data_IF_262689654345
#
_entry.id   IF_262689654345
#
_cell.length_a   1.000
_cell.length_b   1.000
_cell.length_c   1.000
_cell.angle_alpha   90.00
_cell.angle_beta   90.00
_cell.angle_gamma   90.00
#
_symmetry.space_group_name_H-M   'P 1'
#
loop_
_entity.id
_entity.type
_entity.pdbx_description
1 polymer ?
#
# COMPACT_ATOMS: atom_id res chain seq x y z
N UNK A 1 14.22 0.52 37.02
CA UNK A 1 14.19 1.42 38.08
C UNK A 1 13.87 3.01 37.01
N UNK A 2 12.53 3.32 36.85
CA UNK A 2 11.72 4.07 38.21
C UNK A 2 11.95 5.32 38.01
N UNK A 3 11.84 6.22 37.01
CA UNK A 3 10.69 7.38 37.84
C UNK A 3 11.22 8.57 38.66
N UNK A 4 11.07 9.65 38.20
CA UNK A 4 10.08 10.58 38.08
C UNK A 4 10.15 12.10 37.26
N UNK A 5 9.88 12.69 36.98
CA UNK A 5 8.45 13.88 36.86
C UNK A 5 8.92 15.21 36.88
N UNK A 6 8.17 16.34 36.16
CA UNK A 6 7.43 17.04 36.57
C UNK A 6 7.78 18.55 37.02
N UNK A 7 7.11 19.19 35.85
CA UNK A 7 6.36 20.06 35.59
C UNK A 7 5.64 21.12 36.79
N UNK A 8 5.73 22.24 36.81
CA UNK A 8 4.49 23.77 37.19
C UNK A 8 4.99 24.97 36.84
N UNK A 9 4.80 26.01 35.54
CA UNK A 9 3.68 26.70 35.88
C UNK A 9 4.08 27.80 37.07
N UNK A 10 3.32 29.00 36.79
CA UNK A 10 2.53 29.80 35.96
C UNK A 10 2.55 31.30 36.64
N UNK A 11 2.83 32.25 35.49
CA UNK A 11 2.09 33.74 35.14
C UNK A 11 2.24 34.76 36.13
N UNK A 12 2.41 36.18 35.88
CA UNK A 12 2.12 37.42 36.01
C UNK A 12 2.80 38.22 36.90
N UNK A 13 3.38 39.48 36.50
CA UNK A 13 3.09 40.24 36.02
C UNK A 13 3.47 41.64 37.09
N UNK A 14 3.97 42.59 35.46
CA UNK A 14 3.65 44.04 35.90
C UNK A 14 5.06 44.67 36.08
N UNK A 15 5.40 46.03 35.37
CA UNK A 15 6.27 47.06 35.60
C UNK A 15 7.42 47.70 35.98
N UNK A 16 7.85 47.98 34.64
CA UNK A 16 9.20 47.89 34.11
C UNK A 16 9.37 49.31 35.43
N UNK A 17 10.47 49.86 36.15
CA UNK A 17 10.93 50.85 36.39
C UNK A 17 12.40 50.96 36.00
N UNK A 18 12.86 52.01 35.30
CA UNK A 18 13.90 52.95 34.15
C UNK A 18 14.24 53.54 35.95
N UNK A 19 15.62 54.49 35.53
CA UNK A 19 17.00 54.47 34.75
C UNK A 19 18.08 54.61 35.11
N UNK A 20 18.89 54.73 34.22
CA UNK A 20 20.13 55.90 34.49
C UNK A 20 20.88 55.23 32.95
N UNK A 21 20.90 55.89 31.86
CA UNK A 21 21.64 57.71 31.88
C UNK A 21 23.10 57.68 31.39
N UNK A 22 23.47 57.96 30.54
CA UNK A 22 22.87 59.11 29.82
C UNK A 22 23.65 58.99 28.11
N UNK A 23 23.12 59.06 26.91
CA UNK A 23 24.19 60.63 26.38
C UNK A 23 23.06 60.57 25.10
N UNK A 24 22.27 62.17 25.32
CA UNK A 24 22.15 62.87 24.17
C UNK A 24 21.98 64.08 24.45
N UNK A 25 22.10 64.82 24.09
CA UNK A 25 21.39 66.28 23.90
C UNK A 25 21.44 66.90 22.07
N UNK A 26 20.49 67.01 21.53
CA UNK A 26 19.46 68.12 20.93
C UNK A 26 20.46 68.94 20.10
N UNK A 27 20.45 68.74 18.46
CA UNK A 27 20.09 69.62 17.22
C UNK A 27 19.78 71.22 17.26
N UNK A 28 20.24 71.96 16.22
CA UNK A 28 18.78 71.74 14.67
C UNK A 28 19.69 72.26 14.02
N UNK A 29 19.18 71.71 12.67
CA UNK A 29 18.75 72.17 11.24
C UNK A 29 19.06 71.63 9.79
N UNK A 30 17.84 72.03 9.03
CA UNK A 30 17.87 70.70 7.81
C UNK A 30 17.77 69.63 7.83
N UNK A 31 16.94 69.06 7.65
CA UNK A 31 15.75 67.92 6.68
C UNK A 31 17.10 68.00 5.24
N UNK A 32 17.51 67.41 4.67
CA UNK A 32 18.03 66.97 3.68
C UNK A 32 17.99 65.37 3.33
N UNK A 33 16.99 64.87 2.78
CA UNK A 33 16.64 63.62 2.17
C UNK A 33 17.53 63.32 1.43
N UNK A 34 19.11 63.61 1.35
CA UNK A 34 19.66 62.41 0.49
C UNK A 34 19.06 61.12 0.11
N UNK A 35 18.51 60.98 -0.77
CA UNK A 35 17.92 59.62 -1.12
C UNK A 35 19.42 59.16 -0.89
N UNK A 36 18.74 57.35 -0.50
CA UNK A 36 20.28 56.31 -0.71
C UNK A 36 20.68 55.73 -2.32
N UNK A 37 21.80 56.39 -2.29
CA UNK A 37 22.63 56.11 -3.64
C UNK A 37 22.41 54.63 -3.81
N UNK A 38 21.94 53.97 -5.11
CA UNK A 38 21.70 52.66 -5.41
C UNK A 38 23.40 52.45 -5.53
N UNK A 39 23.92 51.38 -4.47
CA UNK A 39 25.61 50.25 -4.72
C UNK A 39 25.36 49.24 -5.77
N UNK A 40 25.81 49.85 -7.07
CA UNK A 40 26.28 49.06 -7.87
C UNK A 40 27.78 48.97 -7.56
N UNK A 41 28.39 47.48 -6.77
CA UNK A 41 29.62 47.36 -6.26
C UNK A 41 29.85 45.89 -5.91
N UNK A 42 31.06 45.50 -5.50
CA UNK A 42 31.46 44.34 -5.66
C UNK A 42 31.65 44.02 -3.96
N UNK A 43 31.10 42.58 -3.41
CA UNK A 43 31.94 42.42 -2.18
C UNK A 43 33.33 41.45 -2.70
N UNK A 44 34.39 41.52 -1.90
CA UNK A 44 35.02 40.41 -2.08
C UNK A 44 35.42 39.82 -0.42
N UNK A 45 35.37 38.63 -1.29
CA UNK A 45 35.42 37.17 -0.34
C UNK A 45 36.42 36.28 -0.64
N UNK A 46 37.06 36.31 0.40
CA UNK A 46 38.31 34.92 0.79
C UNK A 46 37.96 33.64 0.81
N UNK A 47 37.78 32.37 -0.40
CA UNK A 47 37.67 31.71 0.01
C UNK A 47 37.92 30.42 1.31
N UNK A 48 37.38 29.68 1.94
CA UNK A 48 37.78 29.05 3.06
C UNK A 48 37.91 27.89 2.57
N UNK A 49 38.86 27.12 3.45
CA UNK A 49 38.97 25.39 3.11
C UNK A 49 37.34 25.10 3.26
N UNK A 50 36.69 23.76 2.63
CA UNK A 50 35.71 23.54 1.83
C UNK A 50 34.57 24.19 1.24
N UNK A 51 35.01 25.81 1.29
CA UNK A 51 34.10 26.34 0.51
C UNK A 51 33.50 25.81 -0.42
N UNK A 52 32.77 25.90 -1.83
CA UNK A 52 32.61 25.58 -3.01
C UNK A 52 32.06 26.74 -4.00
N UNK A 53 31.79 26.89 -5.14
CA UNK A 53 31.47 28.08 -5.40
C UNK A 53 29.67 28.13 -5.34
N UNK A 54 29.28 27.33 -5.55
CA UNK A 54 27.79 27.59 -5.47
C UNK A 54 27.37 27.67 -4.38
N UNK A 55 27.83 27.56 -3.30
CA UNK A 55 27.39 27.62 -1.60
C UNK A 55 27.68 29.50 -1.30
N UNK A 56 28.62 29.88 -1.70
CA UNK A 56 28.96 31.55 -1.79
C UNK A 56 27.75 31.99 -2.56
N UNK A 57 27.82 31.50 -4.21
CA UNK A 57 26.79 32.10 -4.76
C UNK A 57 25.63 32.47 -4.45
N UNK A 58 24.69 30.86 -3.65
CA UNK A 58 23.67 31.00 -3.02
C UNK A 58 23.51 31.81 -1.74
N UNK A 59 24.40 31.95 -1.16
CA UNK A 59 25.03 32.60 0.62
C UNK A 59 24.82 34.46 -0.01
N UNK A 60 25.15 34.64 -0.86
CA UNK A 60 25.16 36.20 -1.41
C UNK A 60 23.94 36.64 -2.45
N UNK A 61 23.44 35.83 -2.48
CA UNK A 61 22.42 35.43 -4.17
C UNK A 61 22.56 36.37 -5.17
N UNK A 62 23.58 35.63 -5.61
CA UNK A 62 24.26 35.87 -7.30
C UNK A 62 24.19 35.00 -7.91
N UNK A 63 24.50 34.77 -8.94
CA UNK A 63 24.37 33.56 -10.12
C UNK A 63 26.57 33.10 -9.67
N UNK A 64 26.54 32.03 -9.91
CA UNK A 64 27.64 31.37 -10.05
C UNK A 64 28.67 31.67 -10.77
N UNK A 65 27.91 31.72 -12.16
CA UNK A 65 28.87 32.64 -12.95
C UNK A 65 28.82 33.78 -13.26
N UNK A 66 28.22 34.50 -12.74
CA UNK A 66 28.59 36.15 -12.33
C UNK A 66 29.80 36.19 -11.89
N UNK A 67 29.74 35.15 -10.80
CA UNK A 67 30.99 35.35 -9.88
C UNK A 67 32.34 34.74 -10.08
N UNK A 68 32.07 33.79 -11.09
CA UNK A 68 32.80 33.52 -12.14
C UNK A 68 34.00 34.59 -12.94
N UNK A 69 33.17 35.05 -13.88
CA UNK A 69 33.53 36.52 -14.39
C UNK A 69 33.73 37.24 -13.80
N UNK A 70 33.08 37.58 -13.06
CA UNK A 70 33.63 39.13 -12.23
C UNK A 70 34.98 39.12 -11.60
N UNK A 71 34.68 37.62 -10.87
CA UNK A 71 36.48 37.08 -10.52
C UNK A 71 37.58 36.70 -11.57
N UNK A 72 37.43 36.59 -12.68
CA UNK A 72 38.18 36.41 -13.96
C UNK A 72 38.37 34.70 -13.74
N UNK A 73 37.65 33.88 -13.01
CA UNK A 73 37.73 32.45 -13.14
C UNK A 73 38.00 31.93 -14.29
N UNK A 74 38.02 31.23 -14.69
CA UNK A 74 38.23 30.47 -16.03
C UNK A 74 37.17 28.89 -15.86
N UNK A 75 37.34 28.95 -14.69
CA UNK A 75 36.31 27.57 -13.85
C UNK A 75 35.98 27.62 -12.47
N UNK A 76 34.92 26.94 -12.21
CA UNK A 76 34.33 26.93 -10.87
C UNK A 76 35.54 26.23 -9.37
N UNK A 77 36.55 25.58 -9.93
CA UNK A 77 37.11 25.41 -8.84
C UNK A 77 37.96 26.08 -8.49
N UNK A 78 37.70 26.12 -6.88
CA UNK A 78 38.43 27.34 -5.81
C UNK A 78 39.56 26.91 -4.74
N UNK A 79 40.27 27.81 -4.04
CA UNK A 79 41.41 27.29 -3.63
C UNK A 79 41.61 27.82 -2.29
N UNK A 80 41.36 27.11 -1.43
CA UNK A 80 41.37 28.08 0.16
C UNK A 80 42.05 28.93 -0.05
N UNK A 81 42.00 30.66 0.77
CA UNK A 81 42.73 31.26 0.39
C UNK A 81 42.54 32.85 -0.89
N UNK A 82 41.88 32.14 -1.89
CA UNK A 82 41.38 32.53 -2.91
C UNK A 82 40.30 33.65 -2.70
N UNK A 83 40.40 35.03 -3.70
CA UNK A 83 39.62 36.12 -3.68
C UNK A 83 38.71 36.03 -4.56
N UNK A 84 37.63 36.14 -4.16
CA UNK A 84 36.50 36.00 -5.10
C UNK A 84 35.57 37.63 -4.96
N UNK A 85 35.28 38.30 -6.38
CA UNK A 85 34.70 39.57 -6.41
C UNK A 85 33.02 39.25 -6.56
N UNK A 86 32.22 39.01 -5.65
CA UNK A 86 30.67 38.90 -6.01
C UNK A 86 30.33 40.29 -5.81
N UNK A 87 29.58 40.07 -7.17
CA UNK A 87 28.77 41.58 -7.79
C UNK A 87 27.69 41.32 -6.51
N UNK A 88 27.43 42.92 -6.09
CA UNK A 88 26.21 43.31 -5.28
C UNK A 88 25.57 43.92 -6.37
N UNK A 89 24.60 43.14 -7.01
CA UNK A 89 23.39 43.14 -7.79
C UNK A 89 22.37 43.55 -6.27
N UNK A 90 21.36 44.76 -7.00
CA UNK A 90 19.99 44.99 -6.16
C UNK A 90 19.19 43.61 -6.84
N UNK A 91 19.16 42.53 -5.76
CA UNK A 91 17.45 41.80 -6.13
C UNK A 91 16.39 43.12 -6.04
N UNK A 92 16.56 43.53 -7.44
CA UNK A 92 14.93 43.63 -8.04
C UNK A 92 14.46 42.46 -7.58
N UNK A 93 13.35 42.70 -6.75
CA UNK A 93 12.18 41.75 -6.52
C UNK A 93 11.44 41.31 -7.77
N UNK A 94 11.64 40.49 -8.65
CA UNK A 94 11.39 40.27 -9.67
C UNK A 94 10.05 39.47 -9.50
N UNK A 95 9.40 39.23 -8.40
CA UNK A 95 8.36 39.01 -8.23
C UNK A 95 7.26 39.21 -9.91
N UNK A 96 7.30 38.78 -10.62
CA UNK A 96 6.12 38.65 -11.65
C UNK A 96 4.95 39.08 -11.09
N UNK A 97 4.68 40.62 -11.61
CA UNK A 97 3.24 41.18 -11.34
C UNK A 97 1.71 40.28 -11.49
N UNK A 98 1.08 40.31 -10.70
CA UNK A 98 -0.15 38.93 -11.06
C UNK A 98 -0.94 40.35 -10.74
N UNK A 99 -1.94 39.98 -11.73
CA UNK A 99 -3.20 40.99 -11.76
C UNK A 99 -4.00 41.12 -10.55
N UNK A 100 -5.09 42.17 -9.96
CA UNK A 100 -5.60 41.97 -9.21
C UNK A 100 -6.92 41.21 -8.48
N UNK A 101 -7.10 40.49 -10.23
CA UNK A 101 -8.21 39.39 -9.67
C UNK A 101 -7.46 37.94 -9.94
N UNK A 102 -6.29 37.79 -9.69
CA UNK A 102 -5.90 36.72 -9.83
C UNK A 102 -4.84 36.25 -9.18
N UNK A 103 -4.78 34.91 -8.41
CA UNK A 103 -4.30 34.73 -7.34
C UNK A 103 -3.19 33.36 -7.31
N UNK A 104 -2.09 33.18 -7.44
CA UNK A 104 -1.56 31.42 -7.39
C UNK A 104 -1.91 30.67 -6.37
N UNK A 105 -1.63 29.60 -7.39
CA UNK A 105 -2.48 28.41 -5.77
C UNK A 105 -1.75 27.68 -6.47
N UNK A 106 -0.67 26.80 -5.60
CA UNK A 106 0.14 25.62 -5.14
C UNK A 106 -0.58 24.17 -5.42
N UNK A 107 -0.24 23.20 -6.35
CA UNK A 107 -1.26 22.15 -6.96
C UNK A 107 -1.18 21.11 -6.19
N UNK A 108 -1.75 20.46 -5.14
CA UNK A 108 -1.31 19.46 -3.54
C UNK A 108 -1.58 18.40 -4.06
N UNK A 109 -1.56 17.08 -3.53
CA UNK A 109 -1.50 15.60 -4.08
C UNK A 109 -3.30 15.68 -3.67
N UNK A 110 -3.89 15.27 -4.87
CA UNK A 110 -5.12 15.00 -5.11
C UNK A 110 -5.79 15.84 -6.05
N UNK A 111 -5.43 17.17 -6.26
CA UNK A 111 -6.04 18.34 -6.62
C UNK A 111 -6.38 17.69 -8.12
N UNK A 112 -7.52 17.80 -8.54
CA UNK A 112 -8.12 17.75 -9.92
C UNK A 112 -8.24 19.02 -10.39
N UNK A 113 -8.01 19.15 -12.45
CA UNK A 113 -8.43 20.47 -12.79
C UNK A 113 -9.98 20.63 -12.54
N UNK A 114 -10.96 19.47 -12.51
CA UNK A 114 -12.34 20.04 -12.06
C UNK A 114 -12.16 19.90 -10.48
N UNK A 115 -11.75 19.57 -9.17
CA UNK A 115 -11.46 19.86 -8.30
C UNK A 115 -11.64 21.34 -7.69
N UNK A 116 -10.01 21.56 -8.49
CA UNK A 116 -9.85 23.02 -8.24
C UNK A 116 -10.35 24.28 -9.04
N UNK A 117 -11.29 23.86 -9.80
CA UNK A 117 -12.00 24.53 -10.92
C UNK A 117 -13.74 24.53 -10.22
N UNK A 118 -14.12 23.69 -9.32
CA UNK A 118 -15.48 23.67 -8.40
C UNK A 118 -14.93 24.05 -7.27
N UNK A 119 -13.77 23.95 -6.33
CA UNK A 119 -13.77 25.23 -5.87
C UNK A 119 -13.63 26.06 -5.45
N UNK A 120 -13.28 26.85 -6.54
CA UNK A 120 -13.27 28.12 -7.01
C UNK A 120 -14.12 28.67 -7.79
N UNK A 121 -15.35 28.21 -7.84
CA UNK A 121 -16.46 28.54 -8.77
C UNK A 121 -16.03 28.77 -9.99
N UNK A 122 -15.28 28.25 -10.55
CA UNK A 122 -14.65 28.47 -11.64
C UNK A 122 -15.18 27.44 -12.69
N UNK A 123 -15.37 27.21 -14.16
CA UNK A 123 -16.01 26.56 -15.48
C UNK A 123 -14.39 26.49 -15.38
N UNK A 124 -14.36 24.69 -16.35
CA UNK A 124 -13.03 24.50 -16.99
C UNK A 124 -12.18 24.82 -17.76
N UNK A 125 -12.89 25.49 -18.72
CA UNK A 125 -12.67 26.49 -19.41
C UNK A 125 -12.17 27.99 -18.88
N UNK A 126 -13.05 28.22 -17.67
CA UNK A 126 -12.60 29.51 -16.87
C UNK A 126 -10.74 29.15 -16.56
N UNK A 127 -10.85 28.70 -16.17
CA UNK A 127 -9.53 27.86 -15.22
C UNK A 127 -8.24 27.16 -16.53
N UNK A 128 -8.91 26.82 -17.33
CA UNK A 128 -7.51 26.78 -18.53
C UNK A 128 -7.58 28.34 -19.37
N UNK A 129 -8.49 28.98 -19.10
CA UNK A 129 -8.08 30.68 -19.92
C UNK A 129 -6.96 31.46 -19.16
N UNK A 130 -6.69 30.84 -17.90
CA UNK A 130 -6.15 31.50 -16.95
C UNK A 130 -4.74 30.79 -16.96
N UNK A 131 -4.82 29.63 -17.64
CA UNK A 131 -3.37 29.05 -17.46
C UNK A 131 -3.48 28.21 -18.74
N UNK A 132 -2.92 28.63 -19.85
CA UNK A 132 -3.16 28.50 -21.26
C UNK A 132 -1.88 27.68 -21.68
N UNK A 133 -0.98 27.13 -20.55
CA UNK A 133 0.05 26.20 -20.83
C UNK A 133 -0.22 25.01 -20.13
N UNK A 134 -1.31 24.98 -19.93
CA UNK A 134 -1.68 23.23 -19.15
C UNK A 134 -1.50 22.39 -20.46
N UNK A 135 -0.99 21.19 -19.89
CA UNK A 135 -0.65 20.53 -20.82
C UNK A 135 -1.99 18.81 -20.78
N UNK A 136 -2.62 18.99 -19.15
CA UNK A 136 -3.43 17.61 -19.20
C UNK A 136 -4.48 18.30 -18.36
N UNK A 137 -6.08 17.57 -19.12
CA UNK A 137 -6.84 17.80 -17.81
C UNK A 137 -7.02 16.71 -16.71
N UNK A 138 -6.22 15.48 -17.03
CA UNK A 138 -6.11 14.27 -15.81
C UNK A 138 -5.08 14.64 -14.93
N UNK A 139 -3.69 14.92 -15.98
CA UNK A 139 -2.71 15.35 -15.03
C UNK A 139 -2.45 16.78 -14.11
N UNK A 140 -2.33 16.95 -13.05
CA UNK A 140 -1.83 18.02 -12.46
C UNK A 140 -0.21 17.92 -11.95
N UNK A 141 0.76 18.58 -11.66
CA UNK A 141 1.98 18.48 -11.10
C UNK A 141 1.39 18.86 -10.01
N UNK A 142 1.82 17.88 -8.55
CA UNK A 142 1.95 18.14 -6.84
C UNK A 142 3.37 19.70 -6.82
N UNK A 143 2.80 20.88 -6.56
CA UNK A 143 3.92 21.59 -6.47
C UNK A 143 3.76 22.63 -7.59
N UNK A 144 3.28 22.36 -8.64
CA UNK A 144 3.04 23.27 -9.40
C UNK A 144 2.42 24.34 -9.41
N UNK A 145 2.46 25.54 -9.64
CA UNK A 145 1.64 26.75 -9.76
C UNK A 145 0.75 26.92 -10.62
N UNK A 146 -0.84 26.85 -10.48
CA UNK A 146 -1.62 27.67 -11.29
C UNK A 146 -2.66 28.91 -10.92
N UNK A 147 -3.01 29.73 -12.12
CA UNK A 147 -3.51 30.57 -11.73
C UNK A 147 -4.64 30.85 -11.35
N UNK A 148 -5.68 31.09 -10.57
CA UNK A 148 -6.96 31.08 -10.22
C UNK A 148 -8.06 32.69 -10.53
N UNK A 149 -8.59 33.02 -11.47
CA UNK A 149 -9.34 33.75 -11.54
C UNK A 149 -10.44 34.23 -10.01
N UNK A 150 -9.96 34.80 -9.48
CA UNK A 150 -11.09 35.41 -8.26
C UNK A 150 -12.38 36.40 -8.94
N UNK A 151 -11.91 37.20 -10.21
CA UNK A 151 -12.80 38.18 -10.46
C UNK A 151 -12.94 37.88 -11.97
N UNK A 152 -13.87 38.61 -12.98
CA UNK A 152 -14.25 37.64 -14.52
C UNK A 152 -12.89 36.87 -14.78
N UNK A 153 -13.17 35.90 -15.40
CA UNK A 153 -12.46 34.89 -15.90
C UNK A 153 -11.51 35.16 -16.95
N UNK A 154 -10.62 35.33 -17.68
CA UNK A 154 -9.65 35.94 -19.23
C UNK A 154 -8.54 35.04 -19.61
N UNK A 155 -8.19 35.06 -20.67
CA UNK A 155 -6.72 34.80 -21.10
C UNK A 155 -5.61 35.11 -20.21
N UNK A 156 -4.77 34.68 -19.36
CA UNK A 156 -3.33 35.00 -18.31
C UNK A 156 -2.11 34.73 -19.53
N UNK A 157 -1.39 36.01 -19.96
CA UNK A 157 -0.21 35.62 -20.83
C UNK A 157 0.67 36.35 -19.68
N UNK A 158 2.10 35.96 -20.24
CA UNK A 158 3.19 36.59 -19.67
C UNK A 158 3.72 37.07 -20.85
N UNK A 159 3.97 38.89 -20.31
CA UNK A 159 4.41 39.73 -21.07
C UNK A 159 5.98 39.31 -21.49
N UNK A 160 6.31 39.32 -23.26
CA UNK A 160 7.45 39.30 -23.98
C UNK A 160 8.43 39.81 -23.68
N UNK A 161 9.86 40.34 -23.42
CA UNK A 161 10.67 41.13 -23.67
C UNK A 161 10.67 41.96 -25.37
N UNK A 162 9.83 43.26 -24.55
CA UNK A 162 9.66 44.21 -26.21
C UNK A 162 8.44 44.28 -26.35
N UNK A 163 7.46 43.26 -25.75
CA UNK A 163 5.97 43.25 -26.06
C UNK A 163 5.18 44.36 -25.03
N UNK A 164 4.31 45.01 -25.94
CA UNK A 164 3.72 46.10 -25.20
C UNK A 164 1.65 45.99 -24.69
N UNK A 165 1.41 46.12 -23.61
CA UNK A 165 -0.33 46.05 -23.62
C UNK A 165 -0.61 46.59 -25.07
N UNK A 166 -0.63 47.68 -26.02
CA UNK A 166 -0.72 47.83 -27.02
C UNK A 166 -0.53 46.76 -28.03
N UNK A 167 0.13 45.81 -28.17
CA UNK A 167 0.71 44.88 -29.15
C UNK A 167 -0.16 43.99 -28.65
N UNK A 168 -0.42 43.55 -27.29
CA UNK A 168 -1.64 42.25 -26.57
C UNK A 168 -2.70 42.76 -27.03
N UNK A 169 -3.32 44.15 -27.18
CA UNK A 169 -4.90 44.57 -27.52
C UNK A 169 -5.29 44.26 -28.22
N UNK A 170 -4.22 45.19 -29.61
CA UNK A 170 -4.55 44.95 -31.01
C UNK A 170 -4.81 43.50 -31.51
N UNK A 171 -3.65 42.58 -30.95
CA UNK A 171 -3.70 41.22 -31.27
C UNK A 171 -5.13 40.56 -30.85
N UNK A 172 -5.53 40.63 -29.87
CA UNK A 172 -6.75 40.30 -29.42
C UNK A 172 -7.88 40.92 -29.55
N UNK A 173 -8.14 42.09 -30.44
CA UNK A 173 -9.34 42.66 -30.42
C UNK A 173 -9.87 43.32 -29.53
N UNK A 174 -9.09 43.89 -28.40
CA UNK A 174 -9.02 44.32 -27.03
C UNK A 174 -8.89 46.11 -27.36
N UNK A 175 -9.63 47.07 -26.48
CA UNK A 175 -9.10 48.54 -25.99
C UNK A 175 -7.97 48.28 -25.33
N UNK A 176 -6.67 48.75 -25.06
CA UNK A 176 -5.70 49.50 -24.26
C UNK A 176 -6.02 49.69 -23.07
N UNK A 177 -7.36 51.00 -23.15
CA UNK A 177 -7.92 51.32 -21.71
C UNK A 177 -8.16 49.78 -20.64
N UNK A 178 -8.89 49.05 -21.59
CA UNK A 178 -10.02 47.73 -20.96
C UNK A 178 -9.06 46.71 -20.36
N UNK A 179 -7.90 46.73 -21.00
CA UNK A 179 -6.78 45.49 -20.53
C UNK A 179 -5.59 46.45 -19.21
N UNK A 180 -5.54 47.77 -20.24
CA UNK A 180 -5.26 48.26 -18.45
C UNK A 180 -5.89 48.57 -17.12
N UNK A 181 -7.17 48.39 -17.42
CA UNK A 181 -8.12 48.45 -15.96
C UNK A 181 -8.22 47.19 -15.55
N UNK A 182 -8.17 45.90 -16.00
CA UNK A 182 -8.59 45.28 -15.76
C UNK A 182 -7.20 44.45 -15.11
N UNK A 183 -6.23 45.22 -15.47
CA UNK A 183 -4.43 44.42 -14.68
C UNK A 183 -4.46 45.95 -13.67
N UNK A 184 -5.34 46.57 -13.23
CA UNK A 184 -5.53 47.57 -12.18
C UNK A 184 -3.70 48.49 -12.55
N UNK A 185 -3.86 49.19 -14.09
CA UNK A 185 -2.68 49.83 -13.77
C UNK A 185 -3.27 51.43 -14.51
N UNK A 186 -2.10 52.16 -13.91
CA UNK A 186 -2.41 53.48 -13.91
C UNK A 186 -2.03 53.91 -15.44
N UNK A 187 -1.14 53.80 -15.85
CA UNK A 187 -0.78 53.62 -17.25
C UNK A 187 -0.45 52.18 -18.04
N UNK A 188 -0.74 51.89 -18.91
CA UNK A 188 -0.63 50.78 -20.19
C UNK A 188 0.85 50.49 -20.20
N UNK A 189 1.64 51.41 -20.14
CA UNK A 189 3.05 51.45 -19.69
C UNK A 189 3.62 50.88 -18.22
N UNK A 190 2.96 50.88 -17.21
CA UNK A 190 3.22 50.56 -16.12
C UNK A 190 3.39 48.83 -15.93
N UNK A 191 4.17 48.10 -16.98
CA UNK A 191 4.70 46.60 -17.15
C UNK A 191 5.66 46.57 -17.60
N UNK A 192 6.19 45.27 -17.09
CA UNK A 192 7.85 44.91 -17.22
C UNK A 192 7.34 43.14 -18.13
N UNK A 193 8.56 43.15 -18.64
CA UNK A 193 8.45 41.54 -19.46
C UNK A 193 8.78 40.88 -18.25
N UNK A 194 7.86 39.45 -18.63
CA UNK A 194 7.66 38.24 -17.66
C UNK A 194 6.66 38.66 -16.68
N UNK A 195 5.67 40.13 -16.61
CA UNK A 195 4.88 40.33 -15.98
C UNK A 195 3.26 39.26 -16.14
N UNK A 196 2.58 38.91 -15.54
CA UNK A 196 1.25 38.35 -16.37
C UNK A 196 0.52 39.14 -16.44
N UNK A 197 -0.39 39.21 -17.86
CA UNK A 197 -1.51 39.88 -18.19
C UNK A 197 -2.48 39.15 -18.30
N UNK A 198 -3.69 40.22 -17.76
CA UNK A 198 -5.71 39.43 -17.83
C UNK A 198 -5.92 39.87 -19.36
N UNK A 199 -6.19 38.93 -20.10
CA UNK A 199 -7.03 39.76 -21.45
C UNK A 199 -8.73 39.50 -21.18
N UNK A 200 -9.05 40.39 -20.27
CA UNK A 200 -10.39 40.09 -20.07
C UNK A 200 -11.28 39.48 -21.39
N UNK A 201 -12.85 38.92 -21.16
CA UNK A 201 -13.31 38.35 -21.57
C UNK A 201 -12.59 37.13 -23.15
N UNK A 202 -11.39 36.96 -23.15
CA UNK A 202 -10.72 36.32 -23.82
C UNK A 202 -10.52 35.08 -23.43
N UNK A 203 -11.15 33.92 -24.07
CA UNK A 203 -11.15 32.63 -23.59
C UNK A 203 -10.12 31.79 -24.69
N UNK A 204 -9.24 30.72 -23.74
CA UNK A 204 -8.51 29.81 -24.46
C UNK A 204 -9.52 28.25 -25.15
N UNK A 205 -10.40 28.68 -25.99
CA UNK A 205 -11.18 28.11 -26.88
C UNK A 205 -10.66 26.73 -27.48
N UNK A 206 -9.31 27.21 -27.79
CA UNK A 206 -8.43 26.44 -28.92
C UNK A 206 -7.77 25.44 -27.74
N UNK A 207 -7.32 25.99 -26.95
CA UNK A 207 -6.60 25.33 -25.98
C UNK A 207 -7.15 24.17 -25.58
N UNK A 208 -8.39 24.40 -24.72
CA UNK A 208 -9.40 23.34 -24.07
C UNK A 208 -9.84 22.45 -25.29
N UNK A 209 -10.19 22.62 -26.70
CA UNK A 209 -10.34 21.66 -27.53
C UNK A 209 -9.36 20.78 -27.46
N UNK A 210 -8.24 21.50 -27.66
CA UNK A 210 -6.72 20.16 -28.00
C UNK A 210 -6.46 19.22 -26.53
N UNK A 211 -6.69 20.19 -25.60
CA UNK A 211 -6.63 19.32 -23.98
C UNK A 211 -7.94 18.45 -23.97
N UNK A 212 -9.19 18.71 -24.56
CA UNK A 212 -10.14 17.60 -24.73
C UNK A 212 -9.83 16.36 -25.80
N UNK A 213 -9.27 17.10 -26.79
CA UNK A 213 -9.13 15.48 -27.36
C UNK A 213 -7.80 14.62 -27.06
N UNK A 214 -6.37 15.49 -26.48
CA UNK A 214 -5.77 14.91 -25.46
C UNK A 214 -6.65 13.76 -24.70
N UNK A 215 -7.28 14.25 -23.79
CA UNK A 215 -8.23 13.57 -22.62
C UNK A 215 -8.72 12.06 -23.35
N UNK A 216 -9.50 12.59 -24.15
CA UNK A 216 -9.95 11.72 -25.24
C UNK A 216 -9.35 10.41 -25.60
N UNK A 217 -7.63 10.79 -26.23
CA UNK A 217 -6.98 9.88 -26.94
C UNK A 217 -5.97 9.02 -26.10
N UNK A 218 -6.27 9.71 -24.55
CA UNK A 218 -5.08 8.37 -23.75
C UNK A 218 -6.65 8.08 -23.14
N UNK A 219 -7.58 8.29 -23.02
CA UNK A 219 -9.00 7.31 -22.52
C UNK A 219 -9.07 6.03 -23.44
N UNK A 220 -9.28 6.54 -24.77
CA UNK A 220 -9.12 5.07 -25.54
C UNK A 220 -7.78 4.26 -25.62
N UNK A 221 -7.03 4.81 -25.57
CA UNK A 221 -5.90 4.13 -25.86
C UNK A 221 -5.51 3.45 -24.31
N UNK A 222 -6.03 4.11 -23.44
CA UNK A 222 -5.97 3.07 -22.21
C UNK A 222 -7.17 1.74 -22.09
N UNK A 223 -8.30 2.10 -22.62
CA UNK A 223 -9.09 1.16 -23.06
C UNK A 223 -8.55 0.26 -23.53
N UNK A 224 -8.32 0.52 -24.36
CA UNK A 224 -7.55 -0.21 -25.61
C UNK A 224 -6.31 -1.36 -25.15
N UNK A 225 -5.57 -0.84 -24.43
CA UNK A 225 -4.10 -1.48 -24.00
C UNK A 225 -5.43 -2.57 -23.01
N UNK A 226 -6.21 -2.05 -22.32
CA UNK A 226 -7.24 -2.94 -20.60
C UNK A 226 -7.67 -4.37 -21.31
N UNK A 227 -8.24 -4.01 -23.00
CA UNK A 227 -8.15 -4.95 -23.94
C UNK A 227 -7.68 -6.02 -24.03
N UNK A 228 -6.64 -5.57 -24.49
CA UNK A 228 -5.36 -6.05 -24.87
C UNK A 228 -5.12 -7.02 -24.15
N UNK A 229 -4.81 -6.68 -23.20
CA UNK A 229 -4.49 -7.50 -21.40
C UNK A 229 -5.62 -8.03 -21.36
N UNK A 230 -6.60 -7.76 -21.77
CA UNK A 230 -7.82 -9.15 -20.99
C UNK A 230 -7.73 -9.94 -21.60
N UNK A 231 -7.69 -9.98 -23.40
CA UNK A 231 -7.34 -10.89 -24.14
C UNK A 231 -6.31 -11.98 -23.76
N UNK A 232 -4.97 -10.96 -23.60
CA UNK A 232 -3.92 -12.36 -23.05
C UNK A 232 -4.05 -12.82 -22.11
N UNK A 233 -4.61 -12.19 -21.31
CA UNK A 233 -5.09 -13.55 -19.39
C UNK A 233 -5.94 -14.44 -19.73
N UNK A 234 -7.24 -13.78 -20.78
CA UNK A 234 -7.92 -15.07 -21.26
C UNK A 234 -7.19 -15.81 -21.87
N UNK A 235 -6.19 -15.64 -23.08
CA UNK A 235 -5.58 -16.87 -23.60
C UNK A 235 -4.67 -17.56 -22.62
N UNK A 236 -3.77 -16.94 -21.62
CA UNK A 236 -2.97 -17.50 -20.57
C UNK A 236 -3.94 -18.52 -20.02
N UNK A 237 -4.87 -18.44 -19.50
CA UNK A 237 -6.02 -19.09 -18.50
C UNK A 237 -6.08 -20.42 -19.43
N UNK A 238 -7.32 -19.71 -20.74
CA UNK A 238 -7.02 -21.30 -21.43
C UNK A 238 -5.98 -22.20 -21.87
N UNK A 239 -4.97 -21.35 -21.82
CA UNK A 239 -3.21 -22.43 -21.90
C UNK A 239 -3.02 -23.40 -21.39
N UNK A 240 -3.24 -22.64 -19.55
CA UNK A 240 -3.14 -23.16 -18.51
C UNK A 240 -3.91 -23.93 -18.07
N UNK A 241 -5.27 -24.17 -18.52
CA UNK A 241 -5.95 -25.03 -18.26
C UNK A 241 -6.36 -26.30 -18.74
N UNK A 242 -6.02 -26.01 -20.60
CA UNK A 242 -5.74 -27.13 -21.49
C UNK A 242 -3.96 -27.83 -20.69
N UNK A 243 -3.08 -27.18 -20.20
CA UNK A 243 -1.65 -28.10 -19.17
C UNK A 243 -2.74 -28.98 -18.43
N UNK A 244 -3.45 -28.22 -17.44
CA UNK A 244 -3.96 -28.77 -16.60
C UNK A 244 -4.56 -29.83 -16.87
N UNK A 245 -5.35 -30.15 -17.96
CA UNK A 245 -6.33 -31.30 -18.33
C UNK A 245 -5.37 -32.32 -18.95
N UNK A 246 -4.42 -31.74 -19.70
CA UNK A 246 -3.63 -33.13 -20.37
C UNK A 246 -2.61 -33.59 -18.91
N UNK A 247 -2.05 -33.00 -17.82
CA UNK A 247 -1.28 -33.31 -16.99
C UNK A 247 -2.45 -34.51 -16.29
N UNK A 248 -3.46 -34.11 -16.04
CA UNK A 248 -4.48 -34.76 -15.29
C UNK A 248 -5.05 -36.56 -16.02
N UNK A 249 -4.92 -35.92 -17.61
CA UNK A 249 -4.78 -37.04 -18.48
C UNK A 249 -3.92 -37.93 -18.63
N UNK A 250 -3.06 -37.71 -18.58
CA UNK A 250 -1.47 -38.52 -18.25
C UNK A 250 -1.27 -39.43 -17.25
N UNK A 251 -1.77 -38.58 -15.57
CA UNK A 251 -1.87 -39.08 -14.70
C UNK A 251 -3.15 -40.10 -14.25
N UNK A 252 -4.11 -39.71 -15.31
CA UNK A 252 -4.88 -41.08 -14.82
C UNK A 252 -4.18 -42.45 -15.93
N UNK A 253 -4.01 -42.23 -16.63
CA UNK A 253 -3.38 -43.39 -17.69
C UNK A 253 -2.36 -44.17 -16.93
N UNK A 254 -1.37 -43.42 -16.10
CA UNK A 254 -0.50 -44.05 -15.83
C UNK A 254 -1.01 -45.05 -14.56
N UNK A 255 -1.87 -44.05 -13.46
CA UNK A 255 -2.57 -44.62 -13.00
C UNK A 255 -3.55 -46.26 -12.88
N UNK A 256 -3.88 -46.34 -14.47
CA UNK A 256 -4.47 -47.34 -15.00
C UNK A 256 -3.65 -48.50 -15.10
N UNK A 257 -2.71 -48.01 -15.76
CA UNK A 257 -1.42 -49.19 -15.80
C UNK A 257 -0.88 -49.57 -14.98
N UNK A 258 -0.68 -48.50 -13.74
CA UNK A 258 -0.10 -49.74 -12.42
C UNK A 258 -1.08 -50.70 -12.12
N UNK A 259 -2.59 -49.88 -11.86
CA UNK A 259 -3.70 -50.76 -11.78
C UNK A 259 -3.15 -52.63 -12.23
N UNK A 260 -3.64 -52.24 -13.70
CA UNK A 260 -3.15 -53.62 -14.77
C UNK A 260 -1.85 -54.53 -14.15
N UNK A 261 -1.01 -54.12 -13.72
CA UNK A 261 0.20 -54.12 -13.29
C UNK A 261 0.04 -55.22 -12.24
N UNK A 262 -0.78 -54.64 -10.86
CA UNK A 262 -0.88 -55.17 -9.63
C UNK A 262 -2.21 -56.45 -9.84
N UNK A 263 -2.81 -56.14 -10.63
CA UNK A 263 -3.72 -57.12 -10.77
C UNK A 263 -3.54 -58.54 -11.87
N UNK A 264 -1.86 -58.27 -12.15
CA UNK A 264 -1.54 -59.54 -13.18
C UNK A 264 -0.66 -60.51 -11.98
N UNK A 265 -0.57 -59.94 -11.22
CA UNK A 265 0.75 -60.73 -10.11
C UNK A 265 -0.05 -61.75 -9.12
N UNK A 266 0.09 -63.12 -9.45
CA UNK A 266 -1.26 -63.98 -8.28
C UNK A 266 -0.63 -63.58 -7.08
N UNK A 267 -2.13 -62.83 -6.48
CA UNK A 267 -1.69 -63.51 -4.75
C UNK A 267 -1.20 -64.51 -3.84
N UNK A 268 -0.66 -64.97 -3.56
CA UNK A 268 -0.55 -66.10 -3.12
C UNK A 268 -0.72 -65.65 -1.39
N UNK A 269 -1.58 -66.38 -1.12
CA UNK A 269 -2.52 -66.28 0.18
C UNK A 269 -1.10 -66.97 0.98
N UNK A 270 -0.82 -66.56 2.03
CA UNK A 270 0.24 -67.61 3.33
C UNK A 270 -1.36 -67.85 3.38
N UNK A 271 -1.23 -69.47 3.72
CA UNK A 271 -2.48 -70.37 3.96
C UNK A 271 -2.60 -70.39 6.02
N UNK A 272 -1.93 -69.25 6.14
CA UNK A 272 -2.00 -69.08 7.42
C UNK A 272 -2.95 -67.90 8.58
N UNK A 273 -3.95 -67.37 7.95
CA UNK A 273 -4.56 -66.80 8.89
C UNK A 273 -5.99 -67.26 9.80
N UNK A 274 -5.62 -68.32 10.56
CA UNK A 274 -6.49 -69.14 11.16
C UNK A 274 -5.87 -69.16 12.79
N UNK A 275 -5.09 -68.01 13.16
CA UNK A 275 -5.29 -67.97 14.78
C UNK A 275 -5.73 -66.49 15.23
N UNK A 276 -6.90 -66.38 15.75
CA UNK A 276 -7.42 -65.25 16.54
C UNK A 276 -6.58 -65.38 18.00
N UNK A 277 -5.39 -64.19 17.43
CA UNK A 277 -4.93 -64.04 19.12
C UNK A 277 -6.43 -63.32 20.39
N UNK A 278 -6.46 -64.30 21.56
CA UNK A 278 -7.39 -64.10 22.17
C UNK A 278 -6.84 -62.72 22.82
N UNK A 279 -7.93 -61.58 22.79
CA UNK A 279 -7.66 -60.33 23.84
C UNK A 279 -7.27 -59.51 22.94
N UNK A 280 -7.83 -58.20 23.41
CA UNK A 280 -7.60 -56.89 22.86
C UNK A 280 -6.02 -56.38 23.14
N UNK A 281 -5.79 -55.08 22.29
CA UNK A 281 -4.36 -54.34 22.52
C UNK A 281 -5.07 -53.01 22.47
N UNK A 282 -4.20 -52.16 23.17
CA UNK A 282 -3.62 -50.77 23.18
C UNK A 282 -4.28 -50.40 21.53
N UNK A 283 -4.82 -49.22 21.12
CA UNK A 283 -4.48 -48.93 19.98
C UNK A 283 -3.87 -48.47 19.66
N UNK A 284 -3.41 -47.20 20.49
CA UNK A 284 -1.73 -46.63 20.29
C UNK A 284 -0.71 -46.54 21.26
N UNK A 285 0.65 -46.04 20.67
CA UNK A 285 1.48 -46.39 21.94
C UNK A 285 1.69 -44.81 22.48
N UNK A 286 2.30 -44.83 23.34
CA UNK A 286 3.20 -43.60 24.32
C UNK A 286 2.02 -42.51 24.33
N UNK A 287 0.85 -42.75 25.08
CA UNK A 287 -0.31 -41.73 24.93
C UNK A 287 -0.83 -41.80 26.78
N UNK A 288 -1.21 -40.35 26.94
CA UNK A 288 -2.02 -40.30 28.38
C UNK A 288 -3.09 -40.61 28.47
N UNK A 289 -3.72 -41.58 29.08
CA UNK A 289 -5.58 -41.05 29.31
C UNK A 289 -5.77 -39.57 29.67
N UNK A 290 -6.35 -38.97 29.05
CA UNK A 290 -7.16 -37.38 29.52
C UNK A 290 -8.41 -37.92 30.00
N UNK A 291 -9.37 -38.33 29.04
CA UNK A 291 -10.40 -38.52 29.79
C UNK A 291 -10.65 -40.48 29.92
N UNK A 292 -11.44 -40.89 30.73
CA UNK A 292 -11.76 -42.37 31.20
C UNK A 292 -13.62 -42.47 30.86
N UNK A 293 -14.00 -43.11 30.49
CA UNK A 293 -15.38 -44.12 30.53
C UNK A 293 -16.45 -43.55 31.91
N UNK A 294 -17.27 -43.04 31.35
CA UNK A 294 -18.28 -42.88 32.62
C UNK A 294 -19.09 -41.33 32.51
N UNK A 295 -19.46 -40.83 33.54
CA UNK A 295 -19.47 -39.54 33.89
C UNK A 295 -18.89 -38.73 34.70
N UNK A 296 -18.76 -37.70 34.64
CA UNK A 296 -17.61 -36.84 34.95
C UNK A 296 -18.88 -35.75 35.93
N UNK A 297 -19.22 -35.84 36.98
CA UNK A 297 -19.54 -35.43 37.69
C UNK A 297 -21.48 -34.99 37.35
N UNK A 298 -21.48 -34.15 38.17
CA UNK A 298 -23.54 -33.98 38.14
C UNK A 298 -24.01 -33.32 36.21
N UNK A 299 -23.17 -32.73 35.98
CA UNK A 299 -23.62 -31.69 34.87
C UNK A 299 -23.03 -32.16 33.08
N UNK A 300 -22.00 -33.13 33.43
CA UNK A 300 -21.22 -33.54 31.92
C UNK A 300 -21.77 -34.56 31.41
N UNK A 301 -21.72 -34.53 30.13
CA UNK A 301 -22.53 -35.90 29.16
C UNK A 301 -22.03 -37.07 29.75
N UNK A 302 -22.46 -38.42 29.56
CA UNK A 302 -21.70 -39.72 29.74
C UNK A 302 -20.53 -39.89 28.72
N UNK A 303 -19.41 -40.04 29.03
CA UNK A 303 -18.63 -40.48 28.15
C UNK A 303 -18.56 -42.17 27.60
N UNK A 304 -18.43 -42.60 26.35
CA UNK A 304 -18.55 -43.63 25.93
C UNK A 304 -17.08 -44.76 25.42
N UNK A 305 -16.32 -43.37 25.94
CA UNK A 305 -14.84 -44.30 25.68
C UNK A 305 -14.19 -43.78 26.54
N UNK A 306 -12.76 -44.19 26.21
CA UNK A 306 -11.49 -43.47 26.79
C UNK A 306 -11.29 -42.56 25.44
N UNK A 307 -10.31 -41.25 26.08
CA UNK A 307 -9.96 -40.02 25.49
C UNK A 307 -8.01 -40.56 25.39
N UNK A 308 -7.49 -41.23 24.23
CA UNK A 308 -5.88 -41.05 24.70
C UNK A 308 -4.85 -40.24 23.55
N UNK A 309 -4.61 -39.03 24.74
CA UNK A 309 -4.05 -37.89 24.24
C UNK A 309 -2.61 -38.75 23.59
N UNK A 310 -2.38 -37.94 22.22
CA UNK A 310 -1.00 -38.17 21.55
C UNK A 310 -1.13 -36.97 20.44
N UNK A 311 0.08 -37.03 19.67
CA UNK A 311 0.38 -35.78 18.57
C UNK A 311 -0.24 -36.42 16.96
N UNK A 312 -0.50 -35.22 16.87
CA UNK A 312 -1.26 -35.96 15.62
C UNK A 312 -0.43 -36.29 14.57
N UNK A 313 -0.82 -37.41 13.71
CA UNK A 313 -0.20 -38.48 13.33
C UNK A 313 0.27 -39.58 13.64
N UNK A 314 -0.04 -39.57 14.81
CA UNK A 314 0.24 -40.94 15.57
C UNK A 314 -0.24 -42.05 15.03
N UNK A 315 0.21 -43.25 14.98
CA UNK A 315 -0.43 -44.29 14.30
C UNK A 315 -1.10 -45.20 15.04
N UNK A 316 -2.33 -45.12 15.02
CA UNK A 316 -3.47 -45.86 15.09
C UNK A 316 -4.02 -47.48 14.62
N UNK A 317 -4.11 -48.54 15.63
CA UNK A 317 -4.11 -50.04 15.14
C UNK A 317 -5.17 -50.65 15.51
N UNK A 318 -5.52 -51.74 14.55
CA UNK A 318 -6.44 -52.57 15.02
C UNK A 318 -6.50 -52.96 16.65
N UNK A 319 -7.45 -52.34 17.52
CA UNK A 319 -7.02 -53.47 18.98
C UNK A 319 -7.72 -55.49 19.14
N UNK A 320 -8.29 -55.19 17.99
CA UNK A 320 -8.94 -56.62 17.62
C UNK A 320 -8.52 -57.15 16.54
N UNK A 321 -8.37 -58.33 15.87
CA UNK A 321 -9.06 -58.78 14.38
C UNK A 321 -10.55 -58.83 14.16
N UNK A 322 -10.66 -58.32 12.92
CA UNK A 322 -11.97 -58.01 12.72
C UNK A 322 -12.42 -57.44 11.35
N UNK A 323 -13.79 -57.29 11.12
CA UNK A 323 -14.09 -56.40 9.83
C UNK A 323 -14.59 -55.12 9.73
N UNK A 324 -13.86 -54.35 8.74
CA UNK A 324 -13.81 -52.67 8.84
C UNK A 324 -15.68 -52.28 8.42
N UNK A 325 -16.54 -52.29 9.62
CA UNK A 325 -17.49 -52.26 8.96
C UNK A 325 -18.17 -50.63 8.63
N UNK A 326 -17.23 -49.59 9.45
CA UNK A 326 -17.54 -48.05 8.57
C UNK A 326 -16.02 -47.44 8.80
N UNK A 327 -16.09 -46.39 7.99
CA UNK A 327 -14.71 -45.99 7.80
C UNK A 327 -14.91 -44.72 7.07
N UNK A 328 -14.86 -43.17 7.47
CA UNK A 328 -15.09 -42.68 6.86
C UNK A 328 -15.52 -41.04 7.99
N UNK A 329 -15.91 -40.34 7.36
CA UNK A 329 -16.80 -39.06 8.31
C UNK A 329 -17.96 -39.43 8.95
N UNK A 330 -17.85 -39.13 10.20
CA UNK A 330 -19.25 -39.19 11.41
C UNK A 330 -20.02 -37.88 11.25
N UNK A 331 -21.59 -37.75 11.10
CA UNK A 331 -22.20 -37.21 11.28
C UNK A 331 -22.46 -36.49 12.92
N UNK A 332 -22.50 -37.41 14.05
CA UNK A 332 -22.41 -37.31 15.08
C UNK A 332 -21.28 -36.74 16.07
N UNK A 333 -20.10 -36.37 15.29
CA UNK A 333 -19.11 -35.87 16.12
C UNK A 333 -18.10 -36.23 16.48
N UNK A 334 -17.84 -37.76 16.06
CA UNK A 334 -16.35 -38.55 16.00
C UNK A 334 -15.51 -38.25 14.90
N UNK A 335 -15.85 -37.02 13.93
CA UNK A 335 -14.73 -36.52 13.06
C UNK A 335 -14.50 -37.83 12.06
N UNK A 336 -13.38 -37.90 11.74
CA UNK A 336 -12.90 -39.10 10.75
C UNK A 336 -12.98 -40.17 11.88
N UNK A 337 -13.50 -41.27 11.40
CA UNK A 337 -13.68 -42.54 12.36
C UNK A 337 -13.57 -43.88 11.52
N UNK A 338 -13.23 -45.15 12.12
CA UNK A 338 -13.53 -46.64 11.89
C UNK A 338 -14.10 -47.04 13.04
N UNK A 339 -15.20 -47.82 12.23
CA UNK A 339 -15.54 -49.34 13.48
C UNK A 339 -15.09 -50.18 12.76
N UNK A 340 -14.42 -51.06 13.39
CA UNK A 340 -14.25 -52.63 13.20
C UNK A 340 -15.44 -53.71 14.30
N UNK A 341 -16.05 -54.41 13.35
CA UNK A 341 -16.53 -55.66 13.42
C UNK A 341 -15.97 -56.85 14.10
N UNK A 342 -15.44 -57.33 15.39
CA UNK A 342 -15.05 -58.68 15.65
C UNK A 342 -15.55 -59.53 15.59
N UNK A 343 -17.27 -59.85 15.48
CA UNK A 343 -17.90 -60.84 15.62
C UNK A 343 -18.47 -60.86 16.94
N UNK A 344 -19.30 -62.04 17.44
CA UNK A 344 -20.47 -61.87 18.71
C UNK A 344 -20.31 -61.00 19.23
N UNK A 345 -21.48 -60.02 18.49
CA UNK A 345 -21.73 -58.46 18.72
C UNK A 345 -20.76 -57.01 19.49
N UNK A 346 -19.16 -57.82 19.24
CA UNK A 346 -18.10 -56.90 20.01
C UNK A 346 -17.50 -56.30 18.55
N UNK A 347 -17.37 -54.88 18.51
CA UNK A 347 -17.13 -53.65 18.01
C UNK A 347 -15.46 -52.84 18.61
N UNK A 348 -14.80 -52.40 17.97
CA UNK A 348 -14.15 -51.22 18.63
C UNK A 348 -14.53 -50.08 17.65
N UNK A 349 -14.40 -48.59 18.08
CA UNK A 349 -14.27 -47.28 17.35
C UNK A 349 -13.41 -46.36 17.89
N UNK A 350 -12.90 -46.03 16.89
CA UNK A 350 -11.63 -45.30 16.77
C UNK A 350 -12.04 -43.98 15.90
N UNK A 351 -12.29 -42.63 17.11
CA UNK A 351 -12.46 -41.41 16.47
C UNK A 351 -11.66 -40.36 16.49
N UNK A 352 -12.02 -39.11 15.84
CA UNK A 352 -11.18 -38.23 15.63
C UNK A 352 -10.17 -37.88 14.57
N UNK A 353 -10.05 -39.16 14.37
CA UNK A 353 -8.65 -39.63 13.25
C UNK A 353 -8.45 -38.36 12.20
N UNK A 354 -6.87 -38.31 12.14
CA UNK A 354 -6.78 -37.04 10.61
C UNK A 354 -6.36 -37.77 9.79
N UNK A 355 -6.55 -39.70 9.55
CA UNK A 355 -6.73 -39.79 7.90
C UNK A 355 -6.64 -41.31 8.38
N UNK A 356 -7.62 -42.01 7.80
CA UNK A 356 -8.28 -43.46 7.31
C UNK A 356 -7.15 -44.02 6.45
N UNK A 357 -6.62 -45.08 6.75
CA UNK A 357 -5.73 -46.06 5.34
C UNK A 357 -6.60 -47.31 5.27
N UNK A 358 -8.04 -47.30 5.76
CA UNK A 358 -8.84 -48.71 5.64
C UNK A 358 -10.08 -48.63 5.10
N UNK A 359 -10.73 -49.34 4.65
CA UNK A 359 -11.80 -49.26 3.84
C UNK A 359 -12.93 -49.94 4.38
N UNK A 360 -14.42 -49.75 4.09
CA UNK A 360 -15.10 -50.55 4.27
C UNK A 360 -15.34 -51.53 3.84
N UNK A 361 -15.45 -53.38 4.55
CA UNK A 361 -15.62 -54.54 4.32
C UNK A 361 -14.28 -55.13 4.24
N UNK A 362 -13.14 -54.28 4.52
CA UNK A 362 -12.02 -54.42 4.98
C UNK A 362 -11.43 -55.93 5.65
N UNK A 363 -11.07 -56.64 5.96
CA UNK A 363 -10.42 -57.16 7.17
C UNK A 363 -8.99 -57.05 7.43
N UNK A 364 -8.96 -56.56 8.56
CA UNK A 364 -7.43 -56.46 9.54
C UNK A 364 -7.63 -57.98 10.83
N UNK A 365 -6.23 -57.28 10.61
CA UNK A 365 -5.93 -58.67 12.02
C UNK A 365 -5.80 -57.57 12.96
N UNK A 366 -5.78 -58.29 14.62
CA UNK A 366 -4.87 -57.54 15.37
C UNK A 366 -3.58 -56.92 15.52
N UNK A 367 -3.79 -55.52 15.68
CA UNK A 367 -2.31 -54.89 15.39
C UNK A 367 -2.52 -54.35 13.40
N UNK A 368 -2.87 -54.43 12.53
CA UNK A 368 -2.70 -53.62 11.61
C UNK A 368 -2.89 -52.32 11.87
N UNK A 369 -2.01 -51.54 10.93
CA UNK A 369 -2.57 -50.08 10.73
C UNK A 369 -3.87 -49.93 10.07
N UNK A 370 -4.79 -49.12 11.09
CA UNK A 370 -5.85 -48.38 10.11
C UNK A 370 -6.19 -47.15 10.00
N UNK A 371 -5.48 -46.18 10.66
CA UNK A 371 -4.93 -44.64 10.46
C UNK A 371 -3.98 -44.05 11.54
N UNK A 372 -4.68 -42.55 11.39
CA UNK A 372 -3.61 -41.68 12.62
C UNK A 372 -4.12 -40.94 13.22
N UNK A 373 -4.16 -40.45 14.39
CA UNK A 373 -4.67 -39.93 15.65
C UNK A 373 -4.71 -38.26 14.76
N UNK A 374 -5.75 -37.59 15.40
CA UNK A 374 -5.90 -36.05 14.98
C UNK A 374 -6.65 -35.51 15.60
N UNK A 375 -7.68 -34.67 15.50
CA UNK A 375 -8.47 -33.55 16.07
C UNK A 375 -9.67 -33.28 15.36
N UNK A 376 -10.38 -33.99 14.79
CA UNK A 376 -11.45 -34.01 13.49
C UNK A 376 -12.70 -34.46 14.33
N UNK A 377 -13.85 -33.79 13.60
CA UNK A 377 -15.30 -33.49 14.53
C UNK A 377 -14.95 -32.71 16.09
N UNK A 378 -16.02 -33.13 16.98
CA UNK A 378 -15.91 -32.36 18.31
C UNK A 378 -15.04 -32.73 18.87
N UNK A 379 -13.94 -32.41 18.86
CA UNK A 379 -13.04 -32.72 19.74
C UNK A 379 -12.07 -31.12 20.23
N UNK A 380 -11.49 -31.07 21.75
CA UNK A 380 -10.81 -30.26 21.85
C UNK A 380 -9.55 -30.52 21.60
N UNK A 381 -8.97 -31.01 21.44
CA UNK A 381 -7.39 -31.15 21.15
C UNK A 381 -7.04 -32.83 20.78
N UNK A 382 -6.13 -32.95 20.30
CA UNK A 382 -5.49 -34.04 19.51
C UNK A 382 -5.28 -35.16 20.26
N UNK A 383 -6.16 -36.03 20.21
CA UNK A 383 -6.61 -37.55 20.99
C UNK A 383 -6.83 -38.50 19.60
N UNK A 384 -7.17 -39.55 20.41
CA UNK A 384 -7.58 -40.91 19.63
C UNK A 384 -8.69 -40.86 20.84
N UNK A 385 -10.51 -40.89 20.56
CA UNK A 385 -11.22 -41.28 20.89
C UNK A 385 -11.36 -42.69 21.03
N UNK A 386 -11.32 -43.89 22.09
CA UNK A 386 -11.81 -44.87 21.53
C UNK A 386 -12.89 -45.76 22.38
N UNK A 387 -13.49 -46.56 21.53
CA UNK A 387 -14.77 -47.23 22.55
C UNK A 387 -14.55 -49.12 22.16
N UNK A 388 -15.29 -49.76 23.34
CA UNK A 388 -15.43 -51.09 23.14
C UNK A 388 -16.80 -51.18 22.94
N UNK A 389 -17.60 -51.48 22.32
CA UNK A 389 -19.07 -52.06 22.31
C UNK A 389 -19.33 -53.35 22.72
N UNK A 390 -20.60 -53.58 23.13
CA UNK A 390 -20.77 -55.33 23.27
C UNK A 390 -22.31 -55.02 23.21
N UNK A 391 -23.00 -56.23 22.14
CA UNK A 391 -24.23 -55.96 22.02
C UNK A 391 -24.97 -54.19 21.54
N UNK A 392 -24.12 -53.63 20.70
CA UNK A 392 -24.60 -52.38 20.76
C UNK A 392 -24.24 -50.88 21.33
N UNK A 393 -23.79 -51.45 22.82
CA UNK A 393 -24.08 -51.05 24.20
C UNK A 393 -22.39 -50.64 24.39
N UNK A 394 -21.76 -49.20 24.62
CA UNK A 394 -20.84 -48.73 25.00
C UNK A 394 -20.23 -49.22 26.83
N UNK A 395 -18.91 -50.18 26.77
CA UNK A 395 -18.30 -50.83 27.69
C UNK A 395 -17.34 -50.37 28.07
N UNK A 396 -17.13 -50.10 29.27
CA UNK A 396 -15.43 -49.27 29.39
C UNK A 396 -14.98 -50.33 29.14
N UNK A 397 -13.63 -49.58 28.41
CA UNK A 397 -12.81 -50.23 27.31
C UNK A 397 -11.76 -50.55 28.31
N UNK A 398 -11.26 -50.51 29.32
CA UNK A 398 -10.04 -50.52 30.38
C UNK A 398 -10.31 -51.96 31.27
N UNK A 399 -11.87 -52.37 30.72
CA UNK A 399 -11.82 -53.66 31.18
C UNK A 399 -11.48 -54.79 30.08
N UNK A 400 -11.16 -54.54 28.89
CA UNK A 400 -11.09 -55.33 27.81
C UNK A 400 -9.52 -55.38 27.49
N UNK A 401 -9.02 -54.06 27.83
CA UNK A 401 -7.44 -53.76 27.27
C UNK A 401 -6.31 -54.15 28.17
N UNK A 402 -5.21 -54.61 27.89
CA UNK A 402 -4.46 -55.45 28.74
C UNK A 402 -3.47 -54.41 29.41
#
# INVERSE_FOLDING_TARGET
MAISELLSSVLATGIFSLPLGLNQPNLPGTEIKVGTPARKGWVIYTVRPGDTLSQIASRYRVDARAIIYSSGLQNAVLRPGQELRIPLVEETNDEIRLPPGVRAYVVRSGDTVESIARRFDLTILGLVSANPGLQSLDRLDVGSTLYIPTGEPGLLLQLRKGETIHDLAQRFGLSVNEVAKANGLDSPTDVRAGDLILLPRVQARATYQRLLQIQEAERKAREEEARRLAEQRRKQEEARQKQLAEQRRLQAQSRARLQQQTQSQPRLRPANAVVAAAGYRWPISNFTITTYFGRRGVFQRFHTGIDLAAPIGTPIYAARAGQVDTAGWSRYGYGLHVIINHGGAQETLYAHMSRIVVRPGQWVDRGDLIGYVGSTGWSTGPHLHFEVRVGGVARNPLAYLP
#
